data_IF_680855860257
#
_entry.id   IF_680855860257
#
_cell.length_a   1.000
_cell.length_b   1.000
_cell.length_c   1.000
_cell.angle_alpha   90.00
_cell.angle_beta   90.00
_cell.angle_gamma   90.00
#
_symmetry.space_group_name_H-M   'P 1'
#
loop_
_entity.id
_entity.type
_entity.pdbx_description
1 polymer ?
#
# COMPACT_ATOMS: atom_id res chain seq x y z
N UNK A 1 20.09 19.82 5.96
CA UNK A 1 21.33 18.33 5.88
C UNK A 1 19.94 17.26 5.52
N UNK A 2 20.20 16.76 4.59
CA UNK A 2 21.16 16.75 3.29
C UNK A 2 19.90 15.91 2.54
N UNK A 3 19.69 16.70 1.24
CA UNK A 3 18.26 15.86 0.18
C UNK A 3 19.33 15.20 -0.71
N UNK A 4 19.44 14.01 -0.41
CA UNK A 4 20.27 13.22 -0.99
C UNK A 4 19.36 12.25 -2.73
N UNK A 5 19.10 13.13 -3.38
CA UNK A 5 17.68 12.84 -4.35
C UNK A 5 18.23 11.65 -5.60
N UNK A 6 18.94 10.74 -4.72
CA UNK A 6 19.64 9.32 -5.44
C UNK A 6 19.37 7.80 -4.24
N UNK A 7 18.25 8.02 -3.99
CA UNK A 7 17.70 6.70 -3.24
C UNK A 7 17.93 5.40 -3.95
N UNK A 8 19.48 4.46 -4.25
CA UNK A 8 18.70 3.35 -4.85
C UNK A 8 18.15 2.24 -5.09
N UNK A 9 17.08 1.63 -6.12
CA UNK A 9 16.62 0.63 -5.36
C UNK A 9 16.86 -0.54 -4.74
N UNK A 10 18.21 -0.97 -5.21
CA UNK A 10 18.94 -1.72 -3.76
C UNK A 10 19.19 -1.28 -2.54
N UNK A 11 19.13 0.08 -2.28
CA UNK A 11 19.39 -0.16 -0.94
C UNK A 11 18.06 0.23 -0.35
N UNK A 12 17.22 0.37 -0.87
CA UNK A 12 15.75 0.69 -0.42
C UNK A 12 15.07 -0.95 0.42
N UNK A 13 14.12 -0.96 1.35
CA UNK A 13 13.26 -1.63 2.15
C UNK A 13 12.80 -2.74 0.46
N UNK A 14 13.34 -4.15 1.08
CA UNK A 14 12.60 -5.18 0.45
C UNK A 14 11.07 -4.89 0.54
N UNK A 15 10.38 -4.77 -0.96
CA UNK A 15 9.07 -4.70 -1.25
C UNK A 15 8.76 -6.26 -1.03
N UNK A 16 7.30 -5.96 -0.39
CA UNK A 16 6.81 -7.56 0.09
C UNK A 16 6.21 -8.24 -1.31
N UNK A 17 5.65 -7.05 -1.83
CA UNK A 17 4.61 -7.38 -3.36
C UNK A 17 5.54 -6.19 -4.30
N UNK A 18 6.32 -6.57 -5.29
CA UNK A 18 7.37 -5.58 -6.12
C UNK A 18 6.28 -5.01 -7.01
N UNK A 19 5.10 -5.94 -7.27
CA UNK A 19 4.10 -6.02 -8.33
C UNK A 19 3.62 -4.69 -8.30
N UNK A 20 3.17 -4.18 -6.81
CA UNK A 20 2.58 -2.86 -6.95
C UNK A 20 3.56 -2.00 -6.76
N UNK A 21 4.79 -2.00 -6.83
CA UNK A 21 6.07 -1.02 -6.79
C UNK A 21 5.89 -0.07 -5.66
N UNK A 22 7.24 0.59 -5.89
CA UNK A 22 7.53 1.63 -4.65
C UNK A 22 6.20 2.92 -4.19
N UNK A 23 5.40 3.20 -5.21
CA UNK A 23 4.33 4.46 -4.78
C UNK A 23 3.68 3.87 -3.74
N UNK A 24 2.90 2.65 -4.06
CA UNK A 24 2.15 2.22 -3.21
C UNK A 24 2.37 1.51 -1.88
N UNK A 25 3.61 0.90 -1.82
CA UNK A 25 4.41 1.24 -0.61
C UNK A 25 4.21 2.23 0.10
N UNK A 26 4.89 3.26 -0.40
CA UNK A 26 5.10 4.86 0.19
C UNK A 26 3.89 5.19 1.18
N UNK A 27 2.52 5.01 -0.08
CA UNK A 27 1.18 5.38 0.44
C UNK A 27 1.13 4.45 1.97
N UNK A 28 1.02 3.18 1.82
CA UNK A 28 0.98 2.59 2.81
C UNK A 28 1.97 2.69 3.89
N UNK A 29 2.93 2.97 4.16
CA UNK A 29 4.11 3.53 4.94
C UNK A 29 3.30 4.80 5.47
N UNK A 30 2.68 5.94 4.73
CA UNK A 30 2.02 7.34 5.48
C UNK A 30 0.51 6.68 5.81
N UNK A 31 0.04 5.75 5.62
CA UNK A 31 -1.13 5.32 6.88
C UNK A 31 -1.16 4.79 7.76
N UNK A 32 0.03 3.84 7.97
CA UNK A 32 0.91 3.81 9.08
C UNK A 32 1.18 4.47 10.29
N UNK A 33 1.28 6.31 9.30
CA UNK A 33 1.93 7.02 10.37
C UNK A 33 0.42 8.17 10.71
N UNK A 34 -0.61 7.89 10.19
CA UNK A 34 -1.86 8.49 10.98
C UNK A 34 -2.38 7.86 12.04
N UNK A 35 -2.61 8.84 13.07
CA UNK A 35 -3.13 8.81 14.52
C UNK A 35 -4.33 7.96 13.97
N UNK A 36 -5.13 9.18 13.97
CA UNK A 36 -6.80 9.21 13.63
C UNK A 36 -7.45 7.75 12.55
N UNK A 37 -7.79 6.95 13.41
CA UNK A 37 -8.34 5.75 12.85
C UNK A 37 -9.43 5.98 11.98
N UNK A 38 -10.20 6.69 11.72
CA UNK A 38 -11.14 6.91 10.30
C UNK A 38 -10.03 7.18 8.67
N UNK A 39 -9.58 8.10 9.69
CA UNK A 39 -8.44 9.09 8.65
C UNK A 39 -7.39 7.71 7.84
N UNK A 40 -6.84 7.01 8.85
CA UNK A 40 -6.11 5.86 8.35
C UNK A 40 -7.21 4.78 7.70
N UNK A 41 -8.33 4.57 8.18
CA UNK A 41 -9.26 3.59 7.10
C UNK A 41 -9.80 4.49 5.31
N UNK A 42 -10.14 5.74 5.74
CA UNK A 42 -9.69 6.24 4.47
C UNK A 42 -8.84 5.89 3.62
N UNK A 43 -7.53 6.44 4.26
CA UNK A 43 -6.53 6.58 3.03
C UNK A 43 -6.04 4.84 2.87
N UNK A 44 -6.22 3.62 3.61
CA UNK A 44 -6.47 2.25 3.31
C UNK A 44 -7.49 2.22 1.78
N UNK A 45 -8.70 2.73 2.07
CA UNK A 45 -9.77 2.76 1.30
C UNK A 45 -9.23 3.05 0.05
N UNK A 46 -8.70 4.49 -0.12
CA UNK A 46 -7.93 4.88 -1.49
C UNK A 46 -7.24 4.05 -2.10
N UNK A 47 -6.23 3.66 -1.15
CA UNK A 47 -4.88 2.79 -1.78
C UNK A 47 -5.96 1.45 -2.40
N UNK A 48 -6.44 0.93 -1.85
CA UNK A 48 -7.46 -0.21 -2.42
C UNK A 48 -7.69 -0.21 -3.49
N UNK A 49 -8.42 1.42 -3.52
CA UNK A 49 -9.16 2.07 -5.12
C UNK A 49 -8.15 1.79 -5.91
N UNK A 50 -6.65 2.81 -5.89
CA UNK A 50 -6.00 2.80 -6.69
C UNK A 50 -5.38 2.05 -7.12
N UNK A 51 -4.75 0.53 -5.84
CA UNK A 51 -4.67 -0.58 -6.49
C UNK A 51 -5.48 -1.26 -7.35
N UNK A 52 -6.64 -1.33 -7.09
CA UNK A 52 -7.73 -1.78 -8.47
C UNK A 52 -7.24 -1.33 -9.09
N UNK A 53 -7.30 -0.09 -9.92
CA UNK A 53 -7.16 0.90 -11.03
C UNK A 53 -5.85 0.42 -11.90
N UNK A 54 -4.70 0.53 -11.38
CA UNK A 54 -3.63 -0.12 -11.53
C UNK A 54 -3.65 -1.48 -12.41
N UNK A 55 -4.64 -2.53 -11.54
CA UNK A 55 -4.39 -3.89 -11.78
C UNK A 55 -5.84 -4.20 -12.00
N UNK A 56 -6.23 -3.38 -13.42
CA UNK A 56 -7.91 -3.67 -13.77
C UNK A 56 -8.60 -5.40 -14.23
N UNK A 57 -7.87 -6.13 -14.43
CA UNK A 57 -7.72 -7.50 -14.29
C UNK A 57 -8.46 -8.14 -13.41
N UNK A 58 -7.64 -7.44 -12.52
CA UNK A 58 -8.14 -8.25 -11.42
C UNK A 58 -9.90 -8.24 -10.31
N UNK A 59 -10.54 -7.11 -11.77
CA UNK A 59 -11.83 -7.23 -11.35
C UNK A 59 -12.55 -8.24 -11.80
N UNK A 60 -11.87 -8.94 -12.77
CA UNK A 60 -13.14 -9.96 -12.95
C UNK A 60 -12.68 -11.53 -12.55
N UNK A 61 -11.83 -10.72 -11.34
CA UNK A 61 -11.63 -12.38 -10.38
C UNK A 61 -12.45 -12.07 -8.96
N UNK A 62 -13.13 -13.26 -8.91
CA UNK A 62 -14.13 -13.08 -7.84
C UNK A 62 -13.48 -13.18 -6.64
N UNK A 63 -14.22 -12.02 -5.49
CA UNK A 63 -13.34 -11.13 -4.11
C UNK A 63 -12.23 -10.98 -4.77
N UNK A 64 -11.94 -10.08 -5.40
CA UNK A 64 -10.72 -9.54 -5.76
C UNK A 64 -10.18 -8.34 -4.69
N UNK A 65 -11.20 -7.50 -4.41
CA UNK A 65 -11.18 -6.62 -3.08
C UNK A 65 -10.67 -7.14 -1.87
N UNK A 66 -11.08 -8.49 -1.41
CA UNK A 66 -10.38 -9.11 -0.74
C UNK A 66 -8.90 -9.54 -0.74
N UNK A 67 -9.08 -9.94 -1.70
CA UNK A 67 -7.39 -9.96 -2.64
C UNK A 67 -6.53 -8.32 -1.99
N UNK A 68 -7.19 -7.32 -2.58
CA UNK A 68 -6.66 -6.05 -2.15
C UNK A 68 -6.38 -5.84 -0.86
N UNK A 69 -7.22 -6.22 -0.01
CA UNK A 69 -7.08 -6.15 1.00
C UNK A 69 -6.28 -7.01 1.78
N UNK A 70 -6.20 -8.56 1.43
CA UNK A 70 -5.20 -9.20 2.21
C UNK A 70 -3.49 -8.89 1.44
N UNK A 71 -3.20 -8.30 0.26
CA UNK A 71 -2.05 -7.46 -0.04
C UNK A 71 -1.85 -6.04 0.56
N UNK A 72 -2.43 -5.01 0.69
CA UNK A 72 -2.46 -4.25 1.67
C UNK A 72 -1.85 -4.45 2.87
N UNK A 73 -2.93 -5.36 3.55
CA UNK A 73 -2.28 -6.09 5.05
C UNK A 73 -0.70 -6.70 5.45
N UNK A 74 -0.53 -7.70 4.38
CA UNK A 74 1.14 -7.84 4.13
C UNK A 74 1.76 -6.96 3.95
N UNK A 75 1.78 -6.17 2.92
CA UNK A 75 2.65 -4.83 2.56
C UNK A 75 2.52 -3.98 3.93
N UNK A 76 1.43 -3.65 4.84
CA UNK A 76 1.88 -3.13 5.90
C UNK A 76 2.55 -3.87 7.11
N UNK A 77 2.77 -5.08 7.24
CA UNK A 77 3.20 -5.46 7.94
C UNK A 77 2.60 -6.23 9.12
N UNK A 78 0.92 -6.62 8.63
CA UNK A 78 -0.16 -6.35 9.95
C UNK A 78 -0.56 -5.77 10.48
N UNK A 79 0.26 -4.18 10.31
CA UNK A 79 0.07 -3.13 11.69
C UNK A 79 -0.90 -2.27 11.36
N UNK A 80 -1.38 -1.80 10.12
CA UNK A 80 -2.91 -1.33 9.63
C UNK A 80 -4.38 -1.70 10.53
N UNK A 81 -4.07 -0.64 11.65
CA UNK A 81 -5.52 -0.97 12.70
C UNK A 81 -6.69 -0.04 11.76
N UNK A 82 -7.19 -0.72 11.03
CA UNK A 82 -8.61 -0.07 10.27
C UNK A 82 -10.12 -1.21 10.48
N UNK A 83 -11.20 -0.18 9.88
CA UNK A 83 -12.30 -0.96 10.54
C UNK A 83 -12.95 -2.20 8.87
#
# INVERSE_FOLDING_TARGET
MDVNELDYNTQLKNLRLPEYGRNIQRMIDHALTLEDREERTRCAQTIISIMGNLFPHLRDVPDFKHKLWDHLAIMSDFKLDID
#
